data_IF_331213459351
#
_entry.id   IF_331213459351
#
_cell.length_a   1.000
_cell.length_b   1.000
_cell.length_c   1.000
_cell.angle_alpha   90.00
_cell.angle_beta   90.00
_cell.angle_gamma   90.00
#
_symmetry.space_group_name_H-M   'P 1'
#
loop_
_entity.id
_entity.type
_entity.pdbx_description
1 polymer ?
#
# COMPACT_ATOMS: atom_id res chain seq x y z
N UNK A 1 -27.90 6.78 8.09
CA UNK A 1 -27.77 5.39 7.31
C UNK A 1 -28.55 5.05 5.97
N UNK A 2 -28.84 5.76 5.29
CA UNK A 2 -29.73 5.50 4.31
C UNK A 2 -28.69 5.80 2.74
N UNK A 3 -27.70 6.79 3.22
CA UNK A 3 -26.75 7.42 2.18
C UNK A 3 -25.39 6.11 2.24
N UNK A 4 -25.66 5.25 2.61
CA UNK A 4 -24.59 3.67 2.96
C UNK A 4 -24.97 2.77 2.07
N UNK A 5 -26.46 2.64 2.14
CA UNK A 5 -27.14 1.42 1.57
C UNK A 5 -26.89 1.45 0.17
N UNK A 6 -26.60 2.18 -1.06
CA UNK A 6 -26.29 2.49 -2.71
C UNK A 6 -24.92 1.85 -2.34
N UNK A 7 -24.07 1.81 -1.29
CA UNK A 7 -22.47 1.79 -1.67
C UNK A 7 -22.11 0.35 -1.18
N UNK A 8 -23.16 -0.50 -0.81
CA UNK A 8 -22.63 -1.76 -0.23
C UNK A 8 -22.56 -2.94 -1.53
N UNK A 9 -22.61 -2.55 -2.29
CA UNK A 9 -22.31 -3.62 -3.47
C UNK A 9 -20.77 -3.20 -4.06
N UNK A 10 -20.10 -2.04 -4.44
CA UNK A 10 -18.93 -1.50 -4.05
C UNK A 10 -17.98 -2.04 -3.05
N UNK A 11 -18.79 -1.46 -1.75
CA UNK A 11 -17.43 -2.15 -0.97
C UNK A 11 -17.20 -3.60 -0.78
N UNK A 12 -18.24 -4.61 -1.23
CA UNK A 12 -18.66 -6.29 -0.87
C UNK A 12 -17.55 -6.45 -2.36
N UNK A 13 -17.53 -5.66 -3.53
CA UNK A 13 -16.70 -6.10 -4.89
C UNK A 13 -15.20 -5.56 -4.11
N UNK A 14 -14.76 -4.56 -4.04
CA UNK A 14 -14.12 -3.72 -3.18
C UNK A 14 -13.21 -4.87 -2.22
N UNK A 15 -13.84 -5.30 -1.08
CA UNK A 15 -13.64 -6.12 -0.28
C UNK A 15 -13.00 -7.90 -0.84
N UNK A 16 -13.99 -8.14 -1.93
CA UNK A 16 -13.34 -9.52 -2.25
C UNK A 16 -12.40 -9.02 -3.30
N UNK A 17 -12.29 -8.06 -4.04
CA UNK A 17 -10.84 -7.92 -4.91
C UNK A 17 -9.91 -7.41 -3.94
N UNK A 18 -10.28 -6.59 -3.17
CA UNK A 18 -8.91 -6.39 -2.16
C UNK A 18 -8.27 -7.60 -1.59
N UNK A 19 -9.20 -8.44 -0.76
CA UNK A 19 -8.60 -9.95 -0.45
C UNK A 19 -7.31 -10.97 -1.07
N UNK A 20 -8.52 -10.92 -2.38
CA UNK A 20 -7.64 -11.71 -4.08
C UNK A 20 -6.32 -11.00 -3.97
N UNK A 21 -6.13 -9.53 -4.01
CA UNK A 21 -4.67 -8.70 -4.29
C UNK A 21 -4.36 -8.59 -3.05
N UNK A 22 -4.24 -9.08 -1.85
CA UNK A 22 -3.39 -8.93 -0.27
C UNK A 22 -2.88 -10.44 -0.71
N UNK A 23 -3.64 -11.31 -0.83
CA UNK A 23 -3.52 -13.10 -1.07
C UNK A 23 -2.31 -13.28 -1.72
N UNK A 24 -2.41 -12.87 -3.12
CA UNK A 24 -1.15 -12.78 -4.03
C UNK A 24 0.09 -12.47 -4.02
N UNK A 25 0.42 -11.60 -3.09
CA UNK A 25 1.77 -11.02 -2.78
C UNK A 25 2.75 -12.61 -1.99
N UNK A 26 1.69 -13.01 -0.54
CA UNK A 26 2.59 -14.30 -0.01
C UNK A 26 2.34 -15.29 -0.42
N UNK A 27 1.20 -15.32 -0.98
CA UNK A 27 0.87 -16.58 -2.01
C UNK A 27 2.33 -16.62 -3.00
N UNK A 28 2.57 -15.80 -3.78
CA UNK A 28 3.31 -16.15 -4.57
C UNK A 28 4.88 -16.40 -4.15
N UNK A 29 5.23 -15.24 -2.93
CA UNK A 29 6.57 -15.50 -2.33
C UNK A 29 6.89 -16.73 -1.51
N UNK A 30 5.62 -17.49 -1.31
CA UNK A 30 5.76 -19.07 -0.68
C UNK A 30 5.59 -19.54 -1.89
N UNK A 31 4.93 -19.82 -2.89
CA UNK A 31 5.03 -20.85 -4.17
C UNK A 31 6.27 -20.67 -4.63
N UNK A 32 6.97 -19.36 -5.19
CA UNK A 32 8.22 -19.26 -5.32
C UNK A 32 9.48 -19.88 -4.98
N UNK A 33 9.14 -19.61 -3.31
CA UNK A 33 10.42 -20.55 -2.71
C UNK A 33 9.91 -22.15 -2.60
N UNK A 34 8.84 -22.69 -2.64
CA UNK A 34 8.89 -23.88 -2.89
C UNK A 34 9.27 -24.73 -4.63
N UNK A 35 9.15 -23.59 -5.43
CA UNK A 35 9.52 -24.04 -6.83
C UNK A 35 10.68 -23.90 -6.62
N UNK A 36 11.86 -23.30 -5.82
CA UNK A 36 13.29 -23.43 -5.85
C UNK A 36 13.65 -21.86 -6.04
N UNK A 37 13.00 -20.90 -6.59
CA UNK A 37 13.19 -19.56 -6.98
C UNK A 37 13.95 -19.02 -5.62
N UNK A 38 15.36 -18.17 -6.25
CA UNK A 38 16.14 -17.15 -5.48
C UNK A 38 15.05 -16.02 -4.76
N UNK A 39 16.01 -16.10 -3.69
CA UNK A 39 15.62 -14.34 -2.91
C UNK A 39 14.99 -13.28 -4.06
N UNK A 40 16.24 -13.58 -4.69
CA UNK A 40 15.87 -12.38 -5.90
C UNK A 40 15.58 -12.78 -7.31
N UNK A 41 14.64 -13.69 -7.72
CA UNK A 41 13.66 -13.75 -8.11
C UNK A 41 12.11 -12.93 -7.84
N UNK A 42 11.78 -13.87 -6.72
CA UNK A 42 11.06 -13.48 -6.08
C UNK A 42 11.18 -11.80 -6.01
N UNK A 43 12.14 -11.01 -5.44
CA UNK A 43 12.60 -9.88 -5.81
C UNK A 43 11.90 -9.00 -6.46
N UNK A 44 12.50 -9.51 -8.13
CA UNK A 44 12.39 -9.05 -8.66
C UNK A 44 10.92 -9.18 -9.47
N UNK A 45 10.05 -9.81 -9.01
CA UNK A 45 8.49 -10.19 -8.72
C UNK A 45 8.18 -9.25 -8.45
N UNK A 46 8.31 -8.63 -6.96
CA UNK A 46 8.01 -7.53 -6.62
C UNK A 46 8.37 -6.28 -7.13
N UNK A 47 9.46 -5.99 -7.63
CA UNK A 47 9.77 -5.01 -8.38
C UNK A 47 8.83 -4.44 -9.51
N UNK A 48 8.48 -6.05 -10.52
CA UNK A 48 7.68 -5.69 -11.80
C UNK A 48 6.49 -5.37 -11.24
N UNK A 49 5.80 -5.94 -10.24
CA UNK A 49 4.55 -5.39 -9.99
C UNK A 49 4.39 -3.88 -9.74
N UNK A 50 4.82 -3.47 -8.37
CA UNK A 50 5.39 -2.62 -8.24
C UNK A 50 5.51 -1.44 -9.62
N UNK A 51 6.90 -1.85 -10.73
CA UNK A 51 6.56 -0.72 -11.98
C UNK A 51 5.66 -0.76 -12.77
N UNK A 52 4.58 -2.07 -13.05
CA UNK A 52 3.19 -1.90 -13.86
C UNK A 52 2.02 -1.21 -12.76
N UNK A 53 2.67 -1.59 -11.41
CA UNK A 53 0.85 -0.56 -10.68
C UNK A 53 2.00 0.77 -10.84
N UNK A 54 2.78 1.66 -11.01
CA UNK A 54 3.02 2.63 -11.38
C UNK A 54 2.31 3.02 -12.89
N UNK A 55 2.62 2.54 -13.62
CA UNK A 55 2.46 2.57 -15.07
C UNK A 55 1.09 2.48 -14.96
N UNK A 56 0.28 1.77 -14.57
CA UNK A 56 -1.25 1.63 -14.20
C UNK A 56 -2.28 3.25 -13.85
N UNK A 57 -1.32 3.43 -12.67
CA UNK A 57 -1.56 5.18 -11.87
C UNK A 57 -1.69 5.76 -12.87
N UNK A 58 -0.28 5.78 -13.93
CA UNK A 58 -0.54 6.92 -14.52
C UNK A 58 -1.56 7.00 -16.04
N UNK A 59 -1.84 5.91 -16.20
CA UNK A 59 -2.66 5.27 -17.61
C UNK A 59 -3.71 5.22 -17.44
N UNK A 60 -4.54 4.71 -15.70
CA UNK A 60 -5.65 4.66 -16.45
C UNK A 60 -7.06 5.64 -16.18
N UNK A 61 -6.08 6.97 -15.84
CA UNK A 61 -7.53 7.70 -16.33
C UNK A 61 -7.71 8.42 -17.55
N UNK A 62 -6.95 8.28 -18.42
CA UNK A 62 -7.27 7.50 -19.83
C UNK A 62 -8.43 6.87 -20.21
N UNK A 63 -6.85 5.51 -19.65
CA UNK A 63 -8.35 4.38 -20.09
C UNK A 63 -9.79 4.56 -19.85
N UNK A 64 -9.82 4.99 -18.47
CA UNK A 64 -11.47 5.42 -17.91
C UNK A 64 -12.32 6.25 -18.77
N UNK A 65 -11.75 7.53 -19.27
CA UNK A 65 -11.98 8.69 -20.28
C UNK A 65 -12.21 7.93 -21.51
N UNK A 66 -11.73 6.94 -22.12
CA UNK A 66 -11.76 6.18 -23.25
C UNK A 66 -13.01 4.77 -23.09
N UNK A 67 -13.27 4.33 -22.20
CA UNK A 67 -14.06 3.09 -22.54
C UNK A 67 -15.19 3.19 -21.57
N UNK A 68 -15.21 3.99 -20.44
CA UNK A 68 -16.00 4.15 -18.87
C UNK A 68 -15.22 3.26 -17.93
N UNK A 69 -15.98 3.37 -17.35
CA UNK A 69 -15.59 2.74 -15.63
C UNK A 69 -15.83 1.06 -15.65
N UNK A 70 -16.98 0.72 -16.05
CA UNK A 70 -17.47 -0.28 -16.10
C UNK A 70 -16.50 -1.32 -16.88
N UNK A 71 -16.46 -0.88 -18.06
CA UNK A 71 -15.43 -1.41 -18.91
C UNK A 71 -14.00 -2.30 -18.90
N UNK A 72 -13.68 -0.80 -18.55
CA UNK A 72 -12.25 -1.32 -17.49
C UNK A 72 -12.12 -1.29 -16.58
N UNK A 73 -13.27 -1.91 -15.95
CA UNK A 73 -13.14 -2.71 -14.75
C UNK A 73 -12.65 -4.04 -15.27
N UNK A 74 -14.02 -4.26 -15.76
CA UNK A 74 -14.20 -5.45 -16.55
C UNK A 74 -13.05 -5.65 -17.29
N UNK A 75 -11.79 -6.00 -18.16
CA UNK A 75 -11.09 -5.78 -18.70
C UNK A 75 -9.55 -5.84 -17.93
N UNK A 76 -9.51 -4.83 -16.78
CA UNK A 76 -8.81 -5.22 -16.23
C UNK A 76 -8.59 -5.93 -15.15
N UNK A 77 -10.11 -6.98 -14.53
CA UNK A 77 -10.32 -7.62 -13.43
C UNK A 77 -9.94 -9.19 -14.58
N UNK A 78 -10.45 -9.07 -15.93
CA UNK A 78 -10.31 -11.03 -16.93
C UNK A 78 -8.54 -10.78 -16.65
N UNK A 79 -7.65 -9.89 -17.12
CA UNK A 79 -6.30 -9.50 -17.43
C UNK A 79 -5.82 -10.23 -16.00
N UNK A 80 -5.97 -9.86 -14.94
CA UNK A 80 -6.00 -10.04 -13.45
C UNK A 80 -6.30 -11.40 -13.20
N UNK A 81 -7.18 -11.98 -13.27
CA UNK A 81 -7.88 -13.26 -13.44
C UNK A 81 -7.03 -14.39 -13.84
N UNK A 82 -6.37 -13.97 -15.40
CA UNK A 82 -6.28 -14.88 -16.62
C UNK A 82 -4.46 -14.86 -15.69
N UNK A 83 -4.17 -13.65 -15.78
CA UNK A 83 -2.42 -13.65 -15.21
C UNK A 83 -2.42 -14.59 -14.13
N UNK A 84 -3.78 -14.29 -12.52
CA UNK A 84 -3.04 -15.29 -11.69
C UNK A 84 -3.18 -17.25 -12.18
N UNK A 85 -4.04 -17.60 -12.80
CA UNK A 85 -3.82 -18.95 -13.41
C UNK A 85 -2.67 -19.21 -14.12
N UNK A 86 -2.26 -18.53 -14.95
CA UNK A 86 -0.73 -18.25 -15.34
C UNK A 86 0.28 -18.69 -14.48
N UNK A 87 -0.10 -18.13 -13.12
CA UNK A 87 1.08 -17.98 -12.36
C UNK A 87 1.54 -20.02 -11.92
N UNK A 88 0.39 -20.64 -12.32
CA UNK A 88 0.40 -21.83 -11.60
C UNK A 88 0.35 -22.93 -12.97
N UNK A 89 0.03 -22.00 -14.11
CA UNK A 89 0.56 -23.15 -15.54
C UNK A 89 1.64 -22.72 -15.72
N UNK A 90 2.54 -21.57 -15.62
CA UNK A 90 3.50 -21.60 -15.99
C UNK A 90 4.82 -21.21 -15.23
N UNK A 91 5.77 -22.59 -14.49
CA UNK A 91 6.53 -22.32 -13.34
C UNK A 91 7.81 -21.56 -13.81
N UNK A 92 8.05 -20.27 -14.47
CA UNK A 92 9.27 -20.06 -15.31
C UNK A 92 9.38 -18.43 -14.11
N UNK A 93 10.25 -17.78 -13.58
CA UNK A 93 10.32 -16.69 -13.07
C UNK A 93 10.16 -15.56 -14.03
N UNK A 94 10.67 -15.68 -15.24
CA UNK A 94 10.73 -14.50 -16.20
C UNK A 94 9.08 -14.44 -16.90
N UNK A 95 7.93 -15.40 -16.63
CA UNK A 95 6.92 -15.45 -17.52
C UNK A 95 6.17 -14.65 -16.22
N UNK A 96 6.66 -14.89 -14.64
CA UNK A 96 5.87 -14.47 -13.58
C UNK A 96 6.24 -12.81 -13.25
N UNK A 97 7.82 -12.78 -13.53
CA UNK A 97 7.77 -11.19 -13.66
C UNK A 97 6.61 -10.43 -14.57
N UNK A 98 6.53 -10.85 -15.84
CA UNK A 98 5.43 -10.43 -16.78
C UNK A 98 4.20 -10.47 -16.27
N UNK A 99 4.01 -11.18 -15.37
CA UNK A 99 2.40 -11.52 -14.56
C UNK A 99 2.31 -10.43 -13.85
N UNK A 100 3.09 -10.66 -13.22
CA UNK A 100 3.30 -9.24 -11.88
C UNK A 100 3.18 -8.06 -12.65
N UNK A 101 4.09 -8.13 -13.57
CA UNK A 101 3.68 -6.14 -13.71
C UNK A 101 2.39 -5.96 -14.42
N UNK A 102 1.84 -7.03 -15.25
CA UNK A 102 0.48 -7.32 -15.75
C UNK A 102 -0.28 -6.89 -15.15
N UNK A 103 -0.40 -8.01 -13.88
CA UNK A 103 -1.11 -7.86 -12.36
C UNK A 103 -1.29 -6.16 -11.74
N UNK A 104 0.25 -5.92 -11.61
CA UNK A 104 0.28 -4.10 -11.08
C UNK A 104 -0.20 -3.49 -11.38
N UNK A 105 -0.45 -3.54 -12.80
CA UNK A 105 -0.96 -2.49 -13.91
C UNK A 105 -2.84 -2.77 -13.68
N UNK A 106 -3.03 -3.45 -13.76
CA UNK A 106 -4.50 -4.15 -13.33
C UNK A 106 -4.90 -3.59 -12.14
N UNK A 107 -3.85 -3.58 -11.09
CA UNK A 107 -4.92 -3.74 -9.83
C UNK A 107 -4.47 -2.49 -9.16
N UNK A 108 -3.87 -1.39 -9.93
CA UNK A 108 -3.84 0.28 -9.83
C UNK A 108 -4.79 0.85 -10.63
N UNK A 109 -5.63 0.12 -11.61
CA UNK A 109 -6.42 0.69 -12.01
C UNK A 109 -7.82 0.52 -11.58
N UNK A 110 -7.82 -1.17 -11.45
CA UNK A 110 -9.03 -1.41 -10.35
C UNK A 110 -9.31 -0.66 -9.01
N UNK A 111 -7.49 -0.24 -8.14
CA UNK A 111 -8.58 0.30 -7.28
C UNK A 111 -8.95 1.83 -7.52
N UNK A 112 -8.64 2.05 -8.22
CA UNK A 112 -8.68 3.67 -9.47
C UNK A 112 -10.21 4.01 -9.48
N UNK A 113 -10.42 3.14 -10.25
CA UNK A 113 -11.77 2.98 -10.42
C UNK A 113 -12.64 2.72 -9.14
N UNK A 114 -12.74 1.60 -8.33
CA UNK A 114 -13.16 1.73 -7.03
C UNK A 114 -13.49 2.95 -6.21
N UNK A 115 -12.30 3.75 -6.29
CA UNK A 115 -12.42 4.76 -5.23
C UNK A 115 -12.73 6.22 -6.08
N UNK A 116 -12.75 6.01 -7.38
CA UNK A 116 -13.57 7.55 -7.89
C UNK A 116 -14.93 7.14 -8.00
N UNK A 117 -15.61 5.41 -8.18
CA UNK A 117 -17.03 5.60 -7.88
C UNK A 117 -17.07 5.91 -6.77
N UNK A 118 -16.48 5.26 -5.51
CA UNK A 118 -16.73 5.71 -3.59
C UNK A 118 -16.92 7.32 -3.67
N UNK A 119 -15.97 7.68 -4.28
CA UNK A 119 -16.12 9.35 -4.54
C UNK A 119 -17.48 9.80 -4.58
N UNK A 120 -18.35 9.54 -6.24
CA UNK A 120 -19.27 10.05 -6.61
C UNK A 120 -20.19 9.75 -5.94
N UNK A 121 -20.27 8.39 -5.75
CA UNK A 121 -21.85 8.45 -4.55
C UNK A 121 -22.02 9.11 -3.07
N UNK A 122 -20.81 9.90 -2.67
CA UNK A 122 -20.73 10.18 -1.43
C UNK A 122 -21.23 11.55 -1.43
N UNK A 123 -21.99 12.28 -0.51
CA UNK A 123 -21.99 13.02 -0.28
C UNK A 123 -21.10 13.91 0.60
N UNK A 124 -20.51 15.83 0.66
CA UNK A 124 -18.71 15.83 1.79
C UNK A 124 -19.60 15.48 3.19
N UNK A 125 -20.60 15.59 4.11
CA UNK A 125 -21.09 14.91 5.59
C UNK A 125 -20.65 13.74 5.28
N UNK A 126 -20.94 12.77 4.89
CA UNK A 126 -20.56 11.27 4.53
C UNK A 126 -19.48 10.93 4.49
N UNK A 127 -18.91 11.54 3.70
CA UNK A 127 -17.40 10.83 2.87
C UNK A 127 -16.49 10.56 3.70
N UNK A 128 -16.28 11.33 4.88
CA UNK A 128 -14.80 10.87 6.41
C UNK A 128 -15.58 9.35 6.77
N UNK A 129 -16.89 8.93 6.65
CA UNK A 129 -17.34 7.46 7.74
C UNK A 129 -17.09 6.75 6.09
N UNK A 130 -17.47 7.37 4.43
CA UNK A 130 -17.30 6.05 4.15
C UNK A 130 -16.05 5.53 3.83
N UNK A 131 -15.03 6.77 3.58
CA UNK A 131 -13.66 6.42 3.75
C UNK A 131 -13.54 5.35 5.16
N UNK A 132 -13.69 5.86 6.06
CA UNK A 132 -13.21 5.03 7.18
C UNK A 132 -13.77 3.68 7.21
N UNK A 133 -15.19 3.12 6.36
CA UNK A 133 -15.77 2.04 6.32
C UNK A 133 -14.92 1.30 4.92
N UNK A 134 -14.12 1.85 4.16
CA UNK A 134 -13.55 1.21 2.96
C UNK A 134 -12.10 0.98 3.76
N UNK A 135 -11.33 1.59 4.46
CA UNK A 135 -10.23 1.30 5.09
C UNK A 135 -10.66 -0.02 6.27
N UNK A 136 -11.34 0.06 6.43
CA UNK A 136 -12.12 -1.32 7.72
C UNK A 136 -11.73 -2.37 6.84
N UNK A 137 -12.65 -2.10 5.82
CA UNK A 137 -12.92 -3.46 4.86
C UNK A 137 -11.29 -3.96 3.80
N UNK A 138 -11.04 -2.73 3.10
CA UNK A 138 -8.80 -2.93 3.33
C UNK A 138 -8.51 -3.64 3.75
N UNK A 139 -8.23 -3.25 5.12
CA UNK A 139 -7.33 -4.15 6.05
C UNK A 139 -7.91 -5.83 6.76
N UNK A 140 -9.50 -5.70 6.51
CA UNK A 140 -9.94 -6.93 7.17
C UNK A 140 -10.02 -7.83 5.80
N UNK A 141 -9.98 -7.39 4.62
CA UNK A 141 -10.01 -8.27 3.38
C UNK A 141 -8.70 -8.63 3.12
N UNK A 142 -7.50 -7.71 3.45
CA UNK A 142 -6.51 -8.20 2.75
C UNK A 142 -5.74 -9.36 4.42
N UNK A 143 -6.30 -8.71 5.38
CA UNK A 143 -5.68 -9.55 6.53
C UNK A 143 -6.37 -10.51 6.64
N UNK A 144 -7.82 -10.84 6.53
CA UNK A 144 -8.57 -12.09 6.31
C UNK A 144 -7.99 -13.70 5.11
N UNK A 145 -7.97 -12.79 4.22
CA UNK A 145 -7.82 -13.40 2.86
C UNK A 145 -6.35 -14.36 3.04
N UNK A 146 -5.63 -14.15 4.00
CA UNK A 146 -4.15 -14.23 3.88
C UNK A 146 -4.10 -15.92 4.61
N UNK A 147 -5.32 -16.13 5.36
CA UNK A 147 -5.77 -17.49 6.17
C UNK A 147 -6.43 -18.28 5.07
N UNK A 148 -6.51 -18.24 4.13
CA UNK A 148 -6.90 -18.87 3.07
C UNK A 148 -5.70 -19.74 2.96
N UNK A 149 -4.16 -19.48 2.88
CA UNK A 149 -3.26 -19.74 1.88
C UNK A 149 -2.92 -21.04 2.99
N UNK A 150 -2.68 -21.54 4.71
CA UNK A 150 -2.69 -22.54 5.21
C UNK A 150 -4.22 -23.60 5.33
N UNK A 151 -5.26 -23.39 4.76
CA UNK A 151 -6.44 -24.31 4.68
C UNK A 151 -6.30 -25.05 3.14
N UNK A 152 -5.70 -24.03 1.93
CA UNK A 152 -5.49 -24.91 0.75
C UNK A 152 -4.41 -25.04 0.38
N UNK A 153 -2.87 -24.59 1.28
CA UNK A 153 -1.99 -25.01 0.77
C UNK A 153 -1.51 -23.84 -0.21
N UNK A 154 0.18 -23.78 -0.02
CA UNK A 154 0.31 -22.70 -1.08
C UNK A 154 0.87 -23.27 -2.30
N UNK A 155 0.68 -24.72 -2.40
CA UNK A 155 1.43 -25.21 -3.22
C UNK A 155 0.75 -25.74 -4.39
N UNK A 156 -0.72 -25.69 -4.47
CA UNK A 156 -1.88 -26.31 -4.80
C UNK A 156 -2.67 -25.76 -6.18
N UNK A 157 -3.08 -26.02 -7.24
CA UNK A 157 -3.87 -25.64 -7.90
C UNK A 157 -4.85 -24.81 -7.18
N UNK A 158 -5.62 -25.03 -5.97
CA UNK A 158 -6.91 -24.38 -5.86
C UNK A 158 -6.83 -23.12 -5.11
N UNK A 159 -5.54 -23.19 -4.60
CA UNK A 159 -5.39 -21.43 -4.46
C UNK A 159 -5.23 -20.37 -4.92
N UNK A 160 -4.83 -20.51 -6.12
CA UNK A 160 -4.70 -19.81 -7.42
C UNK A 160 -5.69 -19.45 -7.70
N UNK A 161 -6.67 -20.93 -8.22
CA UNK A 161 -8.13 -20.81 -8.87
C UNK A 161 -9.11 -20.06 -7.84
N UNK A 162 -8.86 -20.32 -6.17
CA UNK A 162 -10.23 -19.07 -5.53
C UNK A 162 -9.72 -17.94 -5.43
N UNK A 163 -8.45 -17.79 -5.65
CA UNK A 163 -7.88 -15.92 -6.07
C UNK A 163 -8.31 -15.53 -7.10
N UNK A 164 -8.63 -16.68 -8.28
CA UNK A 164 -8.79 -15.83 -9.78
C UNK A 164 -10.58 -15.83 -9.57
N UNK A 165 -11.10 -16.54 -9.07
CA UNK A 165 -12.70 -16.50 -8.84
C UNK A 165 -12.58 -15.55 -8.06
N UNK A 166 -11.98 -15.17 -6.81
CA UNK A 166 -12.29 -13.40 -5.71
C UNK A 166 -11.92 -12.62 -6.94
N UNK A 167 -11.15 -12.28 -7.53
CA UNK A 167 -11.16 -11.30 -8.54
C UNK A 167 -12.09 -11.15 -9.76
N UNK A 168 -12.80 -12.26 -10.15
CA UNK A 168 -13.86 -12.35 -11.24
C UNK A 168 -15.21 -12.27 -10.38
N UNK A 169 -15.16 -12.80 -9.03
CA UNK A 169 -16.51 -12.28 -8.67
C UNK A 169 -16.85 -11.15 -8.19
N UNK A 170 -15.41 -10.20 -7.94
CA UNK A 170 -15.82 -8.98 -7.59
C UNK A 170 -16.06 -8.11 -8.69
N UNK A 171 -16.88 -8.79 -9.90
CA UNK A 171 -17.16 -7.91 -11.41
C UNK A 171 -18.79 -8.18 -10.99
N UNK A 172 -19.37 -9.31 -10.42
CA UNK A 172 -20.63 -9.22 -9.73
C UNK A 172 -21.12 -8.12 -9.35
N UNK A 173 -21.01 -7.54 -8.10
CA UNK A 173 -21.64 -6.63 -7.00
C UNK A 173 -21.73 -4.60 -8.47
N UNK A 174 -20.43 -4.95 -9.53
CA UNK A 174 -20.36 -4.09 -10.22
C UNK A 174 -20.96 -3.32 -10.99
N UNK A 175 -21.40 -4.82 -11.98
CA UNK A 175 -21.98 -5.21 -13.17
C UNK A 175 -23.92 -5.08 -12.40
N UNK A 176 -24.14 -5.53 -11.62
CA UNK A 176 -25.39 -5.50 -11.16
C UNK A 176 -25.77 -4.23 -10.22
N UNK A 177 -24.65 -3.24 -9.72
CA UNK A 177 -24.82 -2.14 -9.43
C UNK A 177 -24.92 -0.78 -9.82
N UNK A 178 -25.28 -0.14 -9.55
CA UNK A 178 -25.70 1.64 -10.16
C UNK A 178 -25.05 1.54 -11.09
N UNK A 179 -25.75 2.35 -12.39
CA UNK A 179 -25.66 2.46 -13.95
C UNK A 179 -24.73 3.56 -14.20
N UNK A 180 -24.51 4.45 -13.09
CA UNK A 180 -24.17 5.17 -12.53
C UNK A 180 -22.73 5.58 -13.21
N UNK A 181 -22.22 6.43 -14.40
CA UNK A 181 -20.70 6.31 -14.71
C UNK A 181 -20.64 8.13 -14.59
N UNK A 182 -19.27 7.71 -13.41
CA UNK A 182 -18.94 9.21 -12.85
C UNK A 182 -18.33 9.72 -13.70
N UNK A 183 -17.98 10.75 -13.29
CA UNK A 183 -16.98 11.92 -14.59
C UNK A 183 -15.54 10.77 -13.77
N UNK A 184 -14.79 10.98 -14.99
CA UNK A 184 -13.31 10.75 -14.63
C UNK A 184 -12.73 11.30 -14.19
N UNK A 185 -11.36 11.10 -12.96
CA UNK A 185 -11.11 12.02 -12.31
C UNK A 185 -10.38 12.84 -13.80
N UNK A 186 -10.16 14.14 -13.31
CA UNK A 186 -9.03 15.52 -13.89
C UNK A 186 -8.00 14.94 -14.13
N UNK A 187 -6.56 15.01 -14.78
CA UNK A 187 -5.64 15.14 -14.81
C UNK A 187 -4.78 15.78 -14.43
N UNK A 188 -3.98 15.51 -13.34
CA UNK A 188 -3.40 16.20 -12.65
C UNK A 188 -1.77 16.52 -13.36
N UNK A 189 -1.66 17.88 -13.43
CA UNK A 189 -0.03 18.44 -14.39
C UNK A 189 0.92 17.97 -13.20
N UNK A 190 1.26 16.42 -12.91
CA UNK A 190 2.68 16.57 -12.00
C UNK A 190 3.97 17.55 -12.42
N UNK A 191 4.08 18.03 -11.07
CA UNK A 191 5.61 19.12 -11.02
C UNK A 191 6.39 18.49 -10.07
N UNK A 192 6.75 17.08 -10.18
CA UNK A 192 8.10 16.62 -9.55
C UNK A 192 9.06 17.40 -8.53
N UNK A 193 9.60 18.57 -9.50
CA UNK A 193 10.17 19.68 -9.15
C UNK A 193 10.23 20.60 -7.90
N UNK A 194 9.04 20.71 -8.17
CA UNK A 194 7.93 21.64 -7.60
C UNK A 194 7.76 21.75 -6.16
N UNK A 195 7.51 20.07 -6.02
CA UNK A 195 6.83 18.80 -4.35
C UNK A 195 8.04 19.00 -4.40
N UNK A 196 9.42 18.62 -4.47
CA UNK A 196 10.64 18.32 -4.14
C UNK A 196 10.55 19.48 -3.04
N UNK A 197 10.36 20.57 -3.89
CA UNK A 197 11.52 22.13 -3.45
C UNK A 197 10.39 22.83 -2.07
N UNK A 198 9.21 22.19 -2.00
CA UNK A 198 8.19 22.35 -1.52
C UNK A 198 8.18 21.77 0.26
N UNK A 199 8.47 20.09 -0.11
CA UNK A 199 8.86 19.45 0.77
C UNK A 199 9.47 18.37 0.44
N UNK A 200 11.13 18.67 0.49
CA UNK A 200 12.22 17.39 0.39
C UNK A 200 12.11 16.43 1.30
N UNK A 201 11.74 16.73 2.88
CA UNK A 201 11.83 15.29 3.69
C UNK A 201 10.30 15.01 3.37
N UNK A 202 9.41 15.45 3.14
CA UNK A 202 8.17 14.30 2.72
C UNK A 202 8.57 13.76 1.67
N UNK A 203 8.94 13.76 0.54
CA UNK A 203 9.11 13.34 -0.53
C UNK A 203 9.96 12.16 -0.52
N UNK A 204 11.48 12.38 0.27
CA UNK A 204 12.61 11.44 1.12
C UNK A 204 11.55 10.11 1.87
N UNK A 205 10.94 10.48 3.01
CA UNK A 205 10.22 9.82 3.69
C UNK A 205 9.03 8.95 2.70
N UNK A 206 8.55 9.21 1.91
CA UNK A 206 7.61 8.69 0.74
C UNK A 206 8.62 8.25 0.23
N UNK A 207 10.35 7.89 -0.28
CA UNK A 207 10.97 6.78 -0.62
C UNK A 207 10.82 5.68 0.34
N UNK A 208 11.88 6.42 1.55
CA UNK A 208 12.55 5.77 2.47
C UNK A 208 11.49 4.32 2.31
N UNK A 209 9.66 4.68 2.86
CA UNK A 209 8.99 3.62 3.41
C UNK A 209 8.54 3.70 1.85
N UNK A 210 8.59 4.18 0.76
CA UNK A 210 8.18 3.16 -0.71
C UNK A 210 9.15 1.84 -0.87
N UNK A 211 10.66 1.90 -0.53
CA UNK A 211 11.24 1.06 -0.27
C UNK A 211 11.76 -0.14 0.87
N UNK A 212 11.14 0.30 2.15
CA UNK A 212 10.90 -0.47 3.16
C UNK A 212 9.56 -1.61 2.81
N UNK A 213 8.77 -0.24 2.71
CA UNK A 213 7.54 -1.19 3.44
C UNK A 213 6.96 -2.52 1.45
N UNK A 214 7.71 -1.85 0.56
CA UNK A 214 7.44 -3.04 -0.93
C UNK A 214 8.91 -4.18 -0.20
N UNK A 215 9.19 -4.23 0.17
CA UNK A 215 10.47 -4.71 0.50
C UNK A 215 9.87 -5.96 1.77
N UNK A 216 9.42 -5.44 2.45
CA UNK A 216 8.24 -6.01 3.70
C UNK A 216 7.41 -6.88 3.13
N UNK A 217 6.72 -6.35 2.15
CA UNK A 217 5.49 -7.07 1.24
C UNK A 217 5.62 -8.14 0.61
N UNK A 218 6.51 -7.89 0.52
CA UNK A 218 7.49 -8.93 -0.71
C UNK A 218 8.32 -10.16 -0.43
N UNK A 219 8.88 -9.65 0.80
CA UNK A 219 10.09 -10.81 1.25
C UNK A 219 9.97 -11.13 2.44
N UNK A 220 9.20 -10.62 3.08
CA UNK A 220 8.89 -10.95 4.39
C UNK A 220 8.10 -12.62 4.88
N UNK A 221 7.43 -12.91 3.69
CA UNK A 221 6.99 -14.16 3.87
C UNK A 221 8.55 -15.21 3.37
N UNK A 222 9.07 -15.21 2.14
CA UNK A 222 10.58 -15.63 2.40
C UNK A 222 11.20 -16.01 3.68
N UNK A 223 10.99 -14.80 4.05
CA UNK A 223 12.68 -14.34 5.68
C UNK A 223 11.65 -15.41 6.42
N UNK A 224 10.27 -15.33 6.70
CA UNK A 224 9.42 -16.35 7.98
C UNK A 224 9.81 -17.67 7.55
N UNK A 225 9.38 -18.07 6.27
CA UNK A 225 10.16 -19.25 5.77
C UNK A 225 11.70 -19.96 5.79
N UNK A 226 12.62 -19.28 5.42
CA UNK A 226 13.76 -19.14 5.52
C UNK A 226 14.19 -19.28 6.90
N UNK A 227 13.87 -18.73 7.90
CA UNK A 227 13.85 -18.98 9.69
C UNK A 227 13.51 -20.09 10.31
N UNK A 228 12.55 -20.91 9.41
CA UNK A 228 11.95 -21.81 9.54
C UNK A 228 10.52 -22.19 10.20
N UNK A 229 9.59 -21.13 10.13
CA UNK A 229 8.12 -20.98 10.41
C UNK A 229 7.59 -21.73 9.25
N UNK A 230 6.58 -22.21 9.72
CA UNK A 230 5.40 -22.93 9.38
C UNK A 230 4.52 -21.72 8.18
N UNK A 231 4.10 -22.95 7.33
CA UNK A 231 3.01 -21.58 6.35
C UNK A 231 1.84 -21.30 6.58
N UNK A 232 1.20 -21.90 7.97
CA UNK A 232 0.40 -20.74 9.29
C UNK A 232 1.82 -19.76 9.83
N UNK A 233 2.14 -19.93 10.60
CA UNK A 233 3.20 -19.13 10.90
C UNK A 233 3.60 -18.05 9.92
N UNK A 234 3.95 -18.14 8.83
CA UNK A 234 4.44 -16.93 7.77
C UNK A 234 3.18 -16.18 7.47
N UNK A 235 2.52 -16.87 7.70
CA UNK A 235 0.96 -15.92 7.59
C UNK A 235 0.22 -14.84 8.31
N UNK A 236 0.47 -15.41 9.28
CA UNK A 236 0.01 -14.84 10.75
C UNK A 236 1.35 -13.67 10.99
N UNK A 237 2.69 -14.33 10.59
CA UNK A 237 3.91 -12.90 10.99
C UNK A 237 3.48 -12.13 9.34
N UNK A 238 3.02 -12.02 8.82
CA UNK A 238 2.77 -11.04 7.46
C UNK A 238 1.42 -10.46 8.04
N UNK A 239 0.73 -11.02 9.04
CA UNK A 239 -1.19 -10.38 8.88
C UNK A 239 -1.11 -9.14 9.93
N UNK A 240 0.10 -9.94 11.42
CA UNK A 240 0.08 -9.59 12.26
C UNK A 240 0.83 -7.94 11.81
N UNK A 241 1.87 -8.01 11.29
CA UNK A 241 2.47 -6.77 10.57
C UNK A 241 1.69 -5.56 9.72
N UNK A 242 1.13 -6.28 9.63
CA UNK A 242 0.18 -5.08 8.59
C UNK A 242 -0.82 -4.86 9.80
N UNK A 243 -1.24 -5.41 10.44
CA UNK A 243 -2.59 -5.27 11.55
C UNK A 243 -1.85 -3.98 12.49
N UNK A 244 -0.95 -4.36 12.95
CA UNK A 244 0.20 -3.70 14.25
C UNK A 244 0.11 -2.28 13.41
N UNK A 245 0.89 -1.85 11.95
CA UNK A 245 0.35 -0.70 10.99
C UNK A 245 -0.94 0.43 11.53
N UNK A 246 -2.25 -0.90 11.33
CA UNK A 246 -3.19 -0.06 10.94
C UNK A 246 -3.76 0.04 12.21
N UNK A 247 -3.41 -0.42 13.67
CA UNK A 247 -4.33 -0.07 14.93
C UNK A 247 -3.30 1.95 15.17
N UNK A 248 -2.16 1.33 15.06
CA UNK A 248 -1.55 2.27 15.93
C UNK A 248 -1.34 3.90 14.56
N UNK A 249 -1.98 3.77 13.65
CA UNK A 249 -2.19 4.99 12.82
C UNK A 249 -2.88 5.96 12.95
N UNK A 250 -3.85 5.72 14.16
CA UNK A 250 -4.97 6.91 14.68
C UNK A 250 -4.16 7.47 15.83
N UNK A 251 -3.34 7.06 16.95
CA UNK A 251 -2.70 7.24 18.08
C UNK A 251 -1.42 8.31 17.60
N UNK A 252 -1.03 8.02 16.85
CA UNK A 252 0.00 9.16 15.93
C UNK A 252 -0.02 9.69 15.49
N UNK A 253 -1.42 9.74 14.38
CA UNK A 253 -2.21 10.86 13.58
C UNK A 253 -2.51 11.91 14.50
N UNK A 254 -3.00 11.60 15.86
CA UNK A 254 -3.73 12.47 16.81
C UNK A 254 -2.04 12.96 17.68
N UNK A 255 -0.89 12.01 17.73
CA UNK A 255 0.34 13.03 18.29
C UNK A 255 0.88 13.87 17.40
N UNK A 256 0.84 13.56 16.37
CA UNK A 256 1.39 14.68 14.83
C UNK A 256 0.81 15.49 14.67
N UNK A 257 -0.85 16.00 15.17
CA UNK A 257 -1.21 16.56 15.13
C UNK A 257 -1.38 18.00 16.53
N UNK A 258 -1.12 17.31 17.32
CA UNK A 258 -0.59 18.54 18.93
C UNK A 258 1.16 18.49 19.06
N UNK A 259 1.72 18.03 18.36
CA UNK A 259 3.29 18.12 18.51
C UNK A 259 3.68 18.65 16.87
N UNK A 260 5.30 18.59 17.19
CA UNK A 260 5.80 19.09 16.18
C UNK A 260 6.03 17.81 15.15
N UNK A 261 5.21 17.89 13.87
CA UNK A 261 5.11 16.27 13.29
C UNK A 261 6.65 15.73 12.59
N UNK A 262 7.89 16.52 12.63
CA UNK A 262 9.28 16.02 12.17
C UNK A 262 9.82 15.75 13.47
N UNK A 263 9.22 15.62 14.78
CA UNK A 263 9.40 15.24 16.01
C UNK A 263 9.13 14.07 15.87
N UNK A 264 7.63 13.75 15.41
CA UNK A 264 6.95 12.36 15.83
C UNK A 264 7.39 11.85 14.82
N UNK A 265 7.77 12.37 13.45
CA UNK A 265 8.52 11.24 12.03
C UNK A 265 9.93 10.87 12.76
N UNK A 266 10.53 11.67 13.52
CA UNK A 266 11.57 11.00 14.00
C UNK A 266 11.62 9.81 14.66
N UNK A 267 10.24 10.45 15.69
CA UNK A 267 10.79 9.41 16.92
C UNK A 267 10.00 7.94 16.16
N UNK A 268 8.96 7.87 15.25
CA UNK A 268 8.43 7.08 14.47
C UNK A 268 9.26 6.12 14.03
N UNK A 269 10.54 6.80 13.09
CA UNK A 269 11.40 6.31 12.17
C UNK A 269 12.50 5.47 13.35
N UNK A 270 12.69 6.40 14.92
CA UNK A 270 13.46 5.57 15.47
C UNK A 270 13.45 4.38 15.69
N UNK A 271 11.77 4.24 16.37
CA UNK A 271 11.17 2.51 16.58
C UNK A 271 11.09 1.79 15.69
N UNK A 272 10.58 2.34 14.59
CA UNK A 272 10.81 1.36 13.40
C UNK A 272 11.95 0.66 13.16
N UNK A 273 13.29 1.60 13.18
CA UNK A 273 14.55 0.92 12.96
C UNK A 273 14.75 0.02 14.07
N UNK A 274 14.32 0.33 15.37
CA UNK A 274 15.08 -0.87 16.69
C UNK A 274 14.20 -1.61 16.51
N UNK A 275 12.40 -1.87 15.95
CA UNK A 275 12.05 -2.83 15.92
C UNK A 275 12.75 -3.18 14.84
N UNK A 276 13.03 -3.10 13.84
CA UNK A 276 13.85 -3.56 12.51
C UNK A 276 15.02 -4.07 12.90
N UNK A 277 15.75 -3.98 13.87
CA UNK A 277 17.12 -4.30 14.72
C UNK A 277 16.73 -5.63 15.61
N UNK A 278 15.97 -5.35 16.58
CA UNK A 278 15.11 -6.52 17.18
C UNK A 278 14.97 -7.87 16.67
N UNK A 279 14.05 -7.98 15.30
CA UNK A 279 14.14 -8.82 14.39
C UNK A 279 14.95 -9.62 14.03
N UNK A 280 16.20 -8.82 13.51
CA UNK A 280 17.25 -9.30 13.28
C UNK A 280 18.05 -10.11 14.14
N UNK A 281 17.89 -10.17 15.86
CA UNK A 281 18.46 -10.76 16.87
C UNK A 281 17.28 -11.85 17.60
N UNK A 282 16.35 -11.43 17.03
CA UNK A 282 15.02 -12.68 17.30
C UNK A 282 14.86 -14.02 16.14
N UNK A 283 15.33 -13.60 15.07
CA UNK A 283 15.65 -14.38 14.07
C UNK A 283 15.09 -16.21 14.11
N UNK A 284 14.31 -17.15 14.15
CA UNK A 284 14.55 -18.79 14.32
C UNK A 284 14.62 -18.47 15.68
N UNK A 285 14.23 -17.64 16.49
CA UNK A 285 13.64 -17.80 18.05
C UNK A 285 11.87 -18.55 17.67
N UNK A 286 11.64 -18.53 19.31
CA UNK A 286 10.19 -18.95 19.73
C UNK A 286 9.67 -17.92 18.77
N UNK A 287 8.37 -18.47 17.61
CA UNK A 287 7.30 -17.62 16.36
C UNK A 287 6.73 -16.96 17.47
N UNK A 288 6.16 -17.05 18.40
CA UNK A 288 5.37 -16.21 19.72
C UNK A 288 6.21 -14.55 19.33
N UNK A 289 7.85 -14.57 19.94
CA UNK A 289 8.22 -13.13 19.76
C UNK A 289 8.51 -12.62 18.61
N UNK A 290 8.94 -13.65 17.42
CA UNK A 290 8.69 -13.27 16.10
C UNK A 290 7.14 -12.25 15.47
N UNK A 291 6.17 -13.21 15.98
CA UNK A 291 5.14 -12.33 16.12
C UNK A 291 5.08 -10.42 16.66
N UNK A 292 5.24 -10.86 18.56
CA UNK A 292 5.44 -9.31 19.25
C UNK A 292 6.53 -8.47 18.01
N UNK A 293 7.69 -9.09 17.74
CA UNK A 293 8.79 -7.99 17.25
C UNK A 293 8.15 -7.57 15.94
N UNK A 294 7.84 -8.22 15.13
CA UNK A 294 7.10 -7.86 14.01
C UNK A 294 5.38 -6.57 13.69
N UNK A 295 4.89 -7.16 14.92
CA UNK A 295 3.95 -6.33 15.43
C UNK A 295 4.30 -5.07 15.62
N UNK A 296 5.13 -5.15 16.49
CA UNK A 296 5.80 -3.55 17.22
C UNK A 296 6.44 -2.94 15.65
N UNK A 297 6.90 -3.72 14.37
CA UNK A 297 7.65 -3.46 13.91
C UNK A 297 6.61 -2.83 12.20
N UNK A 298 5.30 -3.59 12.28
CA UNK A 298 4.30 -2.84 11.44
C UNK A 298 3.73 -1.34 12.26
N UNK A 299 3.66 -1.23 13.81
CA UNK A 299 3.35 -0.50 14.49
C UNK A 299 4.48 1.22 14.11
N UNK A 300 5.22 0.66 13.53
CA UNK A 300 6.28 2.18 13.59
C UNK A 300 6.77 2.24 12.03
N UNK A 301 6.49 1.07 11.02
CA UNK A 301 7.06 1.09 9.86
C UNK A 301 5.58 1.62 9.00
N UNK A 302 4.99 1.09 8.89
CA UNK A 302 3.62 1.52 8.01
C UNK A 302 2.53 2.64 8.11
N UNK A 303 2.72 3.81 9.23
CA UNK A 303 2.32 4.92 9.26
C UNK A 303 3.32 5.94 8.50
N UNK A 304 4.77 5.38 8.86
CA UNK A 304 5.19 6.55 7.76
C UNK A 304 5.00 7.16 7.02
N UNK A 305 4.58 6.88 5.93
CA UNK A 305 3.74 7.45 5.02
C UNK A 305 2.96 8.38 5.38
N UNK A 306 1.77 8.24 5.92
CA UNK A 306 0.77 9.20 6.27
C UNK A 306 1.63 10.49 7.04
N UNK A 307 2.56 10.19 7.94
CA UNK A 307 3.09 10.69 8.28
C UNK A 307 3.97 11.99 7.43
N UNK A 308 4.27 11.18 6.61
CA UNK A 308 5.81 12.24 5.63
C UNK A 308 4.51 12.67 4.81
N UNK A 309 3.53 12.76 4.41
CA UNK A 309 2.62 12.89 3.71
C UNK A 309 1.44 14.78 4.15
N UNK A 310 1.57 13.60 5.08
CA UNK A 310 0.82 15.33 6.22
C UNK A 310 1.72 16.39 6.72
N UNK A 311 2.70 16.27 6.95
CA UNK A 311 3.88 16.87 6.85
C UNK A 311 4.07 17.73 5.69
N UNK A 312 3.99 16.66 4.27
CA UNK A 312 4.35 18.03 3.08
C UNK A 312 2.73 18.65 2.88
N UNK A 313 1.81 18.18 3.70
CA UNK A 313 0.55 19.07 3.45
C UNK A 313 -0.07 20.08 4.41
N UNK A 314 1.16 20.30 5.05
CA UNK A 314 1.05 21.63 6.02
C UNK A 314 2.29 22.54 5.62
N UNK A 315 2.62 22.59 4.45
CA UNK A 315 3.70 23.10 3.47
C UNK A 315 2.98 23.85 2.29
N UNK A 316 1.59 23.07 1.61
CA UNK A 316 1.32 23.52 0.77
C UNK A 316 0.44 24.68 0.97
N UNK A 317 0.37 25.50 -0.50
CA UNK A 317 -0.37 26.13 -0.66
C UNK A 317 -1.92 26.16 -1.07
N UNK A 318 -2.89 26.86 -0.94
CA UNK A 318 -4.14 26.38 -1.33
C UNK A 318 -4.32 25.99 -3.00
N UNK A 319 -4.84 24.86 -2.97
CA UNK A 319 -4.76 24.52 -4.00
C UNK A 319 -3.49 23.08 -4.35
N UNK A 320 -2.38 23.12 -3.83
CA UNK A 320 -1.79 22.26 -4.38
C UNK A 320 -1.36 20.95 -3.90
N UNK A 321 -2.67 20.83 -2.29
CA UNK A 321 -2.84 19.44 -1.86
C UNK A 321 -3.25 18.46 -2.62
N UNK A 322 -3.36 18.50 -3.99
CA UNK A 322 -3.65 17.17 -4.90
C UNK A 322 -2.57 17.33 -5.52
N UNK A 323 -2.02 17.95 -5.91
CA UNK A 323 -0.60 18.15 -6.55
C UNK A 323 0.51 17.09 -5.75
N UNK A 324 0.65 17.60 -4.35
CA UNK A 324 1.58 17.15 -3.14
C UNK A 324 1.36 15.77 -3.38
N UNK A 325 0.17 15.57 -2.96
CA UNK A 325 -0.65 13.49 -2.83
C UNK A 325 -0.20 12.78 -3.94
N UNK A 326 -0.40 13.76 -5.25
CA UNK A 326 -0.24 13.06 -6.17
C UNK A 326 1.51 12.81 -6.58
N UNK A 327 1.92 13.93 -6.44
CA UNK A 327 3.28 13.45 -6.89
C UNK A 327 4.38 12.51 -5.41
N UNK A 328 3.78 12.65 -4.13
CA UNK A 328 4.21 11.56 -3.04
C UNK A 328 3.71 10.21 -3.37
N UNK A 329 2.75 9.96 -3.99
CA UNK A 329 2.67 8.89 -4.29
C UNK A 329 3.49 8.15 -5.29
N UNK A 330 3.48 8.94 -6.40
CA UNK A 330 5.42 8.43 -7.44
C UNK A 330 6.71 8.47 -6.52
N UNK A 331 6.69 9.37 -6.05
CA UNK A 331 7.87 9.09 -4.75
C UNK A 331 7.99 7.63 -3.88
N UNK A 332 6.88 7.47 -4.06
CA UNK A 332 6.42 6.09 -3.28
C UNK A 332 6.80 5.14 -4.21
N UNK A 333 6.18 5.50 -5.04
CA UNK A 333 6.48 4.27 -6.39
C UNK A 333 7.76 4.13 -6.65
N UNK A 334 8.53 5.19 -6.80
CA UNK A 334 9.86 4.82 -7.04
C UNK A 334 11.00 3.93 -5.85
N UNK A 335 10.56 4.01 -4.42
CA UNK A 335 11.18 4.03 -3.34
C UNK A 335 10.37 2.09 -3.78
N UNK A 336 8.96 1.83 -4.17
CA UNK A 336 8.54 0.67 -4.20
C UNK A 336 9.36 -0.45 -5.29
N UNK A 337 9.42 -0.01 -6.27
CA UNK A 337 10.02 -0.55 -7.31
C UNK A 337 11.69 -0.87 -6.98
N UNK A 338 12.36 0.07 -6.00
CA UNK A 338 13.72 -0.20 -5.97
C UNK A 338 14.06 -1.64 -4.94
N UNK A 339 12.89 -1.20 -4.06
CA UNK A 339 13.17 -2.23 -2.73
C UNK A 339 13.28 -3.27 -2.16
N UNK A 340 11.94 -4.11 -3.38
CA UNK A 340 11.98 -5.73 -2.82
C UNK A 340 13.63 -6.16 -3.67
N UNK A 341 14.06 -5.26 -4.91
CA UNK A 341 15.36 -5.98 -5.52
C UNK A 341 16.50 -5.61 -4.91
N UNK A 342 16.46 -4.60 -4.37
CA UNK A 342 17.82 -4.34 -3.48
C UNK A 342 17.49 -4.97 -2.32
N UNK A 343 16.51 -5.64 -1.28
CA UNK A 343 16.53 -6.00 -0.14
C UNK A 343 16.70 -7.57 -0.58
N UNK A 344 15.93 -8.47 -1.97
CA UNK A 344 16.24 -9.23 -2.17
C UNK A 344 17.82 -10.13 -2.39
N UNK A 345 18.18 -9.14 -3.15
CA UNK A 345 19.79 -8.83 -2.99
C UNK A 345 20.75 -9.33 -1.99
N UNK A 346 20.44 -7.76 -1.12
CA UNK A 346 21.06 -8.28 0.21
C UNK A 346 20.88 -9.46 0.92
N UNK A 347 19.38 -10.25 0.52
CA UNK A 347 19.48 -11.41 1.49
C UNK A 347 19.89 -12.56 1.27
N UNK A 348 19.84 -12.39 -0.50
CA UNK A 348 21.01 -13.51 -1.10
C UNK A 348 22.45 -13.58 -0.48
N UNK A 349 22.98 -12.48 -0.57
CA UNK A 349 24.37 -12.47 -0.18
C UNK A 349 24.53 -12.99 1.59
N UNK A 350 23.43 -12.14 2.70
CA UNK A 350 23.96 -11.76 3.99
C UNK A 350 22.69 -13.00 4.36
N UNK A 351 21.72 -13.78 3.88
CA UNK A 351 20.64 -14.33 4.54
C UNK A 351 19.84 -13.79 4.76
N UNK A 352 18.63 -14.65 5.88
CA UNK A 352 17.39 -14.30 5.68
C UNK A 352 17.53 -12.84 6.43
N UNK A 353 17.60 -12.59 7.73
CA UNK A 353 17.76 -11.58 8.38
C UNK A 353 18.35 -10.33 7.91
N UNK A 354 19.12 -10.16 6.62
CA UNK A 354 19.12 -9.24 5.66
C UNK A 354 18.17 -8.10 5.58
N UNK A 355 17.07 -8.72 5.29
CA UNK A 355 15.62 -7.97 5.12
C UNK A 355 15.66 -6.94 5.82
N UNK A 356 15.84 -7.32 7.26
CA UNK A 356 15.81 -6.46 7.99
C UNK A 356 16.56 -5.33 8.64
N UNK A 357 17.95 -6.07 8.64
CA UNK A 357 19.09 -4.69 8.38
C UNK A 357 18.87 -3.76 7.60
N UNK A 358 18.78 -4.46 6.11
CA UNK A 358 18.76 -3.46 4.59
C UNK A 358 17.12 -2.07 5.34
N UNK A 359 16.15 -2.75 5.73
CA UNK A 359 15.16 -1.82 6.23
C UNK A 359 15.75 -0.63 7.43
N UNK A 360 16.36 -1.16 8.53
CA UNK A 360 16.98 -0.36 9.56
C UNK A 360 18.34 0.71 8.81
N UNK A 361 18.80 0.18 7.76
CA UNK A 361 20.04 1.26 6.96
C UNK A 361 19.49 2.54 6.35
N UNK A 362 17.97 1.67 5.71
CA UNK A 362 16.99 2.41 5.15
C UNK A 362 16.68 3.77 6.17
N UNK A 363 15.83 3.45 7.06
CA UNK A 363 15.67 4.20 8.47
C UNK A 363 16.86 5.02 8.84
N UNK A 364 17.90 4.52 9.34
CA UNK A 364 18.84 5.27 9.83
C UNK A 364 19.28 6.43 8.75
N UNK A 365 19.39 6.05 7.25
CA UNK A 365 19.65 7.42 6.85
C UNK A 365 18.12 8.30 6.46
N UNK A 366 16.90 7.77 6.54
CA UNK A 366 16.20 9.14 6.66
C UNK A 366 16.56 9.37 7.94
N UNK A 367 16.73 8.93 9.39
CA UNK A 367 16.65 9.60 10.46
C UNK A 367 17.65 11.12 10.06
N UNK A 368 18.86 10.47 9.66
CA UNK A 368 19.73 11.50 9.17
C UNK A 368 19.33 12.26 8.47
N UNK A 369 18.56 12.56 7.47
CA UNK A 369 17.16 13.73 6.57
C UNK A 369 16.54 14.46 7.37
N UNK A 370 15.97 13.56 8.41
CA UNK A 370 14.98 14.32 9.45
C UNK A 370 15.87 15.11 10.13
N UNK A 371 17.18 15.00 10.89
CA UNK A 371 17.59 15.75 11.78
C UNK A 371 17.92 17.06 11.00
N UNK A 372 18.66 16.63 9.42
CA UNK A 372 19.50 17.94 8.96
C UNK A 372 18.38 18.78 8.50
N UNK A 373 17.18 18.40 8.36
CA UNK A 373 16.09 19.04 7.57
C UNK A 373 15.73 19.72 8.99
N UNK A 374 15.95 19.30 10.58
CA UNK A 374 15.33 20.26 11.45
C UNK A 374 16.30 20.74 11.62
N UNK A 375 17.57 20.99 11.36
CA UNK A 375 18.37 22.21 11.49
C UNK A 375 18.33 23.13 10.49
N UNK A 376 18.14 22.93 9.87
CA UNK A 376 17.78 23.77 8.52
C UNK A 376 16.83 24.55 7.89
N UNK A 377 15.33 24.50 8.80
CA UNK A 377 14.60 24.85 8.36
C UNK A 377 13.76 24.69 9.80
N UNK A 378 12.74 25.49 10.21
CA UNK A 378 12.15 25.81 11.23
C UNK A 378 10.41 24.90 11.52
N UNK A 379 10.15 24.14 11.98
CA UNK A 379 8.65 23.55 11.82
C UNK A 379 7.40 25.17 11.71
N UNK A 380 6.46 23.80 10.85
CA UNK A 380 4.78 24.95 10.71
C UNK A 380 4.53 25.12 11.92
N UNK A 381 4.09 26.55 12.07
CA UNK A 381 3.57 26.76 13.43
C UNK A 381 1.81 26.22 13.49
N UNK A 382 1.70 25.80 15.18
CA UNK A 382 0.40 25.05 15.24
C UNK A 382 -1.17 25.39 14.36
N UNK A 383 -0.82 26.59 14.58
CA UNK A 383 -2.49 27.42 13.85
C UNK A 383 -2.29 27.09 12.34
N UNK A 384 -1.29 26.61 11.65
CA UNK A 384 -1.29 26.35 10.12
C UNK A 384 -0.97 24.57 9.60
N UNK A 385 -1.20 24.03 10.79
CA UNK A 385 -1.34 22.59 10.67
C UNK A 385 -2.76 21.87 10.23
N UNK A 386 -2.53 21.51 9.43
CA UNK A 386 -3.60 20.45 8.88
C UNK A 386 -3.87 19.33 9.46
N UNK A 387 -5.18 18.88 9.93
CA UNK A 387 -5.47 17.71 10.64
C UNK A 387 -5.18 16.72 9.53
N UNK A 388 -4.51 15.24 10.54
CA UNK A 388 -4.05 14.17 10.54
C UNK A 388 -5.36 13.19 9.37
N UNK A 389 -4.73 13.23 8.00
CA UNK A 389 -5.62 12.47 7.56
C UNK A 389 -4.80 11.06 7.05
N UNK A 390 -5.32 9.94 7.34
CA UNK A 390 -4.70 8.82 7.14
C UNK A 390 -4.76 8.20 5.77
N UNK A 391 -3.60 8.20 4.68
CA UNK A 391 -3.80 8.18 3.50
C UNK A 391 -3.85 6.60 3.39
N UNK A 392 -4.16 6.57 2.30
CA UNK A 392 -4.14 4.74 1.09
C UNK A 392 -3.08 5.40 0.35
N UNK A 393 -2.83 4.21 -0.03
CA UNK A 393 -1.59 4.45 -0.87
C UNK A 393 -1.88 3.70 -2.31
N UNK A 394 -3.19 3.44 -2.82
CA UNK A 394 -3.91 2.84 -3.81
C UNK A 394 -4.36 3.79 -5.14
N UNK A 395 -4.61 5.38 -4.20
CA UNK A 395 -4.80 6.25 -5.66
C UNK A 395 -4.75 7.64 -4.98
N UNK A 396 -4.37 8.53 -5.91
CA UNK A 396 -4.27 10.23 -6.02
C UNK A 396 -5.76 10.49 -5.69
N UNK A 397 -6.87 9.94 -6.08
CA UNK A 397 -7.81 10.12 -5.85
C UNK A 397 -8.45 10.17 -4.43
N UNK A 398 -7.27 9.30 -3.88
CA UNK A 398 -8.09 9.54 -2.38
C UNK A 398 -7.11 10.26 -1.68
N UNK A 399 -6.47 11.25 -1.78
CA UNK A 399 -6.18 12.57 -1.47
C UNK A 399 -6.80 13.41 -1.59
N UNK A 400 -7.72 13.57 -2.87
CA UNK A 400 -8.63 14.85 -2.79
C UNK A 400 -9.64 14.49 -2.54
N UNK A 401 -9.95 13.32 -1.60
CA UNK A 401 -11.37 12.77 -0.63
C UNK A 401 -10.83 13.64 0.28
N UNK A 402 -9.71 13.69 0.79
CA UNK A 402 -9.21 13.75 2.73
C UNK A 402 -9.14 15.92 1.85
N UNK A 403 -9.01 16.44 1.77
CA UNK A 403 -8.90 17.68 1.64
C UNK A 403 -10.13 18.14 1.72
N UNK A 404 -11.36 17.51 1.44
CA UNK A 404 -12.78 18.18 1.10
C UNK A 404 -13.20 18.33 2.50
N UNK A 405 -12.70 17.91 3.60
CA UNK A 405 -12.99 17.21 4.72
C UNK A 405 -12.23 18.37 5.82
N UNK A 406 -11.29 19.03 5.31
CA UNK A 406 -10.26 19.60 6.36
C UNK A 406 -10.38 21.54 6.08
N UNK A 407 -11.67 21.76 4.58
CA UNK A 407 -12.28 22.75 4.43
C UNK A 407 -13.35 23.46 4.79
N UNK A 408 -14.03 23.13 6.18
CA UNK A 408 -15.30 23.66 6.59
C UNK A 408 -15.88 25.00 5.65
N UNK A 409 -15.15 25.86 5.36
CA UNK A 409 -15.82 26.85 4.49
C UNK A 409 -15.34 26.77 3.27
N UNK A 410 -15.66 25.72 2.19
CA UNK A 410 -15.70 25.11 1.17
C UNK A 410 -17.38 25.48 0.59
N UNK A 411 -17.85 26.81 -0.71
CA UNK A 411 -18.99 27.02 -0.83
C UNK A 411 -19.25 25.31 -1.67
N UNK A 412 -20.67 24.83 -0.74
CA UNK A 412 -21.05 23.84 -1.34
C UNK A 412 -21.99 24.45 -3.22
N UNK A 413 -20.94 24.07 -4.14
CA UNK A 413 -21.09 23.75 -5.35
C UNK A 413 -22.52 23.15 -6.06
N UNK A 414 -23.43 23.34 -7.01
CA UNK A 414 -24.34 22.83 -7.40
C UNK A 414 -24.53 21.69 -7.52
#
# INVERSE_FOLDING_TARGET
MSSIRPLIPLLLAAGILLGGNGLQSTLIALRGAQEGFSASDIGLMGTFYFAGFLLGCLAITRIMKAVGHIRAFSALAAIASVGTLLLVLVLDPVMWCAVRFAGGFCFAGLFTIVESWLNSGVTNRDRARVLAIYRMVDTGSVTSAQFLIPVFGAGGFSIFAIMSIMITLSLVPVSLGDRSNPTPPEEVKLDLARVWRISPLGCFGCIAVGVTNSAFRTLSPVYAEQIGMSVADVVTFVSVGIFGGAIIQYPLGYLSDRWDRRRVLLMTTCCAMLSALALVFIAGSNPLLNFIAVFIFGCFAMPLYSLSAAHSNDRADAGEFVLINAALMLFYSFGAIGGPFAASAAMQYFGPSALFVFSAVVYAVFIAVILYRMQARSGVPAGKRSRFTALLRTSTIFARLARRNSDPDSPEGP
#
